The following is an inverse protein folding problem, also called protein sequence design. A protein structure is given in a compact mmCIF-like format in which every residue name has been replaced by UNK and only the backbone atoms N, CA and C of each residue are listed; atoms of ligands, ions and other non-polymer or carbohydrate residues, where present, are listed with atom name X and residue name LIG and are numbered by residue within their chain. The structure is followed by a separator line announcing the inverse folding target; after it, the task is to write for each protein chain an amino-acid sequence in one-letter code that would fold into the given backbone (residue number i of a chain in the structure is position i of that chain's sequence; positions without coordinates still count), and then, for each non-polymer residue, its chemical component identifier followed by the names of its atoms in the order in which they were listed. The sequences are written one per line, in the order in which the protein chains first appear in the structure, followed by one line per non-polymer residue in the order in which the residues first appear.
data_IF_120032634379
#
_entry.id   IF_120032634379
#
_cell.length_a   1.000
_cell.length_b   1.000
_cell.length_c   1.000
_cell.angle_alpha   90.00
_cell.angle_beta   90.00
_cell.angle_gamma   90.00
#
_symmetry.space_group_name_H-M   'P 1'
#
loop_
_entity.id
_entity.type
_entity.pdbx_description
1 polymer ?
#
# COMPACT_ATOMS: atom_id res chain seq x y z
N UNK A 1 -11.16 5.76 12.18
CA UNK A 1 -9.30 6.44 12.42
C UNK A 1 -8.60 6.04 11.35
N UNK A 2 -8.50 6.88 10.97
CA UNK A 2 -6.86 6.90 9.51
C UNK A 2 -6.12 6.14 9.68
N UNK A 3 -5.71 5.27 9.24
CA UNK A 3 -4.53 4.32 9.48
C UNK A 3 -3.11 4.88 8.60
N UNK A 4 -2.15 4.85 9.21
CA UNK A 4 -0.86 5.31 8.68
C UNK A 4 -0.34 5.14 7.20
N UNK A 5 -0.88 4.09 6.53
CA UNK A 5 -0.53 3.55 5.36
C UNK A 5 -1.86 3.97 4.66
N UNK A 6 -3.08 4.24 5.08
CA UNK A 6 -4.12 5.29 4.32
C UNK A 6 -3.37 6.27 3.88
N UNK A 7 -2.72 7.42 4.71
CA UNK A 7 -2.50 8.52 4.20
C UNK A 7 -1.01 8.03 3.69
N UNK A 8 -0.24 7.75 3.36
CA UNK A 8 0.83 7.78 3.45
C UNK A 8 0.91 7.01 1.83
N UNK A 9 -0.09 5.99 1.79
CA UNK A 9 -0.48 5.13 -0.10
C UNK A 9 -1.33 6.61 -0.67
N UNK A 10 -2.13 7.09 0.06
CA UNK A 10 -2.93 8.00 -0.93
C UNK A 10 -2.00 9.47 -1.41
N UNK A 11 -1.20 9.66 -0.91
CA UNK A 11 -0.27 10.57 -1.35
C UNK A 11 1.07 10.36 -2.22
N UNK A 12 1.22 9.45 -2.33
CA UNK A 12 2.14 8.28 -3.20
C UNK A 12 1.26 8.12 -4.49
N UNK A 13 0.26 7.93 -4.71
CA UNK A 13 -0.81 7.79 -5.54
C UNK A 13 -1.10 8.98 -6.03
N UNK A 14 -0.62 10.33 -5.72
CA UNK A 14 -0.79 11.45 -6.10
C UNK A 14 0.03 12.15 -6.62
N UNK A 15 1.45 11.87 -6.30
CA UNK A 15 2.66 12.41 -6.20
C UNK A 15 3.42 11.36 -7.48
N UNK A 16 2.77 10.36 -7.23
CA UNK A 16 3.48 9.37 -8.97
C UNK A 16 2.08 9.23 -10.20
N UNK A 17 0.95 10.07 -9.66
CA UNK A 17 0.31 10.24 -10.72
C UNK A 17 -0.84 8.68 -11.59
N UNK A 18 -0.34 7.81 -10.38
CA UNK A 18 -1.14 6.23 -10.60
C UNK A 18 -2.95 6.38 -10.25
N UNK A 19 -3.44 5.82 -11.04
CA UNK A 19 -4.56 5.93 -11.23
C UNK A 19 -5.11 4.15 -10.31
N UNK A 20 -6.47 4.27 -9.64
CA UNK A 20 -6.54 2.57 -9.34
C UNK A 20 -6.44 1.71 -10.08
N UNK A 21 -7.24 1.83 -11.56
CA UNK A 21 -7.09 0.90 -12.41
C UNK A 21 -5.49 0.61 -12.97
N UNK A 22 -4.56 1.27 -13.23
CA UNK A 22 -3.26 0.82 -13.51
C UNK A 22 -2.25 0.39 -12.95
N UNK A 23 -2.77 1.37 -11.10
CA UNK A 23 -2.30 0.13 -9.69
C UNK A 23 -2.53 -1.25 -9.77
N UNK A 24 -4.13 -1.49 -9.73
CA UNK A 24 -4.58 -2.76 -9.57
C UNK A 24 -4.18 -4.21 -10.76
N UNK A 25 -3.79 -3.71 -12.45
CA UNK A 25 -3.16 -3.91 -13.05
C UNK A 25 -2.16 -4.20 -12.94
N UNK A 26 -1.00 -3.44 -12.11
CA UNK A 26 0.74 -3.75 -11.76
C UNK A 26 0.53 -4.97 -10.54
N UNK A 27 -0.44 -4.47 -9.75
CA UNK A 27 -0.42 -5.18 -8.29
C UNK A 27 -1.03 -6.78 -8.81
N UNK A 28 -1.80 -7.01 -9.93
CA UNK A 28 -2.42 -8.13 -9.51
C UNK A 28 -3.47 -8.05 -8.73
N UNK A 29 -4.47 -7.44 -8.78
CA UNK A 29 -5.32 -6.88 -7.69
C UNK A 29 -6.34 -6.75 -8.46
N UNK A 30 -7.73 -6.62 -7.43
CA UNK A 30 -9.07 -5.69 -7.98
C UNK A 30 -8.81 -4.53 -7.57
N UNK A 31 -9.21 -3.86 -8.70
CA UNK A 31 -9.50 -2.24 -8.29
C UNK A 31 -10.42 -2.08 -7.06
N UNK A 32 -11.72 -2.58 -6.75
CA UNK A 32 -12.24 -2.58 -5.21
C UNK A 32 -11.14 -2.83 -3.97
N UNK A 33 -9.94 -3.46 -4.26
CA UNK A 33 -9.13 -3.62 -2.99
C UNK A 33 -8.41 -2.53 -2.88
N UNK A 34 -7.92 -1.89 -4.00
CA UNK A 34 -6.89 -0.47 -3.86
C UNK A 34 -7.77 0.50 -3.87
N UNK A 35 -9.38 0.61 -3.84
CA UNK A 35 -10.07 1.54 -3.27
C UNK A 35 -10.30 1.21 -1.36
N UNK A 36 -10.64 0.10 -1.74
CA UNK A 36 -10.45 -0.21 0.07
C UNK A 36 -9.26 0.00 0.55
N UNK A 37 -7.69 -0.01 0.53
CA UNK A 37 -6.99 0.47 1.04
C UNK A 37 -6.66 2.06 1.21
N UNK A 38 -6.94 3.04 -0.24
CA UNK A 38 -7.46 4.24 -0.26
C UNK A 38 -8.64 5.03 1.03
N UNK A 39 -9.52 4.24 0.98
CA UNK A 39 -10.69 4.06 2.09
C UNK A 39 -10.48 4.02 3.89
N UNK A 40 -9.41 2.98 3.68
CA UNK A 40 -9.28 2.64 5.17
C UNK A 40 -9.47 1.79 5.77
N UNK A 41 -10.66 0.97 4.59
CA UNK A 41 -11.30 -0.17 4.66
C UNK A 41 -10.62 -1.57 5.11
N UNK A 42 -9.16 -1.49 4.61
CA UNK A 42 -8.57 -2.75 4.50
C UNK A 42 -6.99 -2.35 4.22
N UNK A 43 -5.83 -2.96 4.70
CA UNK A 43 -4.68 -2.94 4.55
C UNK A 43 -3.91 -3.92 3.32
N UNK A 44 -3.06 -3.77 2.52
CA UNK A 44 -2.21 -4.80 1.96
C UNK A 44 -1.72 -5.93 2.80
N UNK A 45 -1.77 -7.10 2.04
CA UNK A 45 -1.40 -8.19 2.82
C UNK A 45 0.39 -7.98 2.34
N UNK A 46 1.26 -8.80 3.41
CA UNK A 46 2.72 -8.95 3.40
C UNK A 46 3.35 -8.79 1.73
N UNK A 47 2.82 -9.43 1.26
CA UNK A 47 3.20 -9.84 -0.41
C UNK A 47 3.20 -8.44 -1.36
N UNK A 48 2.23 -8.02 -1.12
CA UNK A 48 1.33 -6.66 -1.57
C UNK A 48 2.10 -5.07 -0.86
N UNK A 49 2.70 -5.58 0.10
CA UNK A 49 3.32 -4.45 0.66
C UNK A 49 4.99 -4.49 0.60
N UNK A 50 5.78 -5.42 -0.23
CA UNK A 50 6.94 -5.63 -0.86
C UNK A 50 6.59 -5.50 -2.16
N UNK A 51 5.76 -5.48 -3.00
CA UNK A 51 5.44 -5.12 -4.19
C UNK A 51 5.08 -3.30 -4.32
N UNK A 52 4.11 -3.06 -3.58
CA UNK A 52 4.12 -1.62 -3.07
C UNK A 52 5.48 -0.73 -2.87
N UNK A 53 6.53 -1.57 -1.92
CA UNK A 53 7.91 -0.74 -1.66
C UNK A 53 8.65 -0.83 -2.60
N UNK A 54 8.45 -1.88 -3.96
CA UNK A 54 9.19 -2.06 -4.90
C UNK A 54 9.20 -0.92 -6.32
N UNK A 55 7.56 -0.65 -6.09
CA UNK A 55 7.15 0.33 -7.03
C UNK A 55 7.34 2.04 -6.65
N UNK A 56 6.96 2.15 -5.73
CA UNK A 56 7.87 3.12 -4.91
C UNK A 56 8.84 4.03 -4.58
N UNK A 57 9.73 2.61 -4.75
CA UNK A 57 11.24 2.48 -4.53
C UNK A 57 11.68 2.94 -2.68
N UNK A 58 10.53 2.14 -2.32
CA UNK A 58 10.81 2.48 -0.89
C UNK A 58 11.52 1.62 0.08
N UNK A 59 11.79 1.30 0.55
CA UNK A 59 12.16 -0.09 1.96
C UNK A 59 10.90 -0.42 1.94
N UNK A 60 11.04 -2.13 2.06
CA UNK A 60 9.15 -2.61 2.37
C UNK A 60 9.05 -3.11 3.86
N UNK A 61 10.05 -2.58 4.38
CA UNK A 61 9.85 -2.54 6.40
C UNK A 61 9.32 -1.25 6.62
N UNK A 62 8.76 -0.11 5.91
CA UNK A 62 7.97 0.98 5.79
C UNK A 62 7.10 1.00 5.70
N UNK A 63 6.74 0.21 4.39
CA UNK A 63 5.47 -0.13 4.13
C UNK A 63 4.60 -1.02 5.13
N UNK A 64 5.64 -2.07 5.38
CA UNK A 64 5.09 -3.65 6.08
C UNK A 64 4.29 -2.68 7.34
N UNK A 65 5.62 -1.34 8.00
CA UNK A 65 5.08 -0.94 8.83
C UNK A 65 4.24 -0.31 9.36
N UNK A 66 3.53 0.95 8.36
CA UNK A 66 2.63 1.43 8.11
C UNK A 66 1.18 0.64 7.59
N UNK A 67 1.39 -0.82 7.55
CA UNK A 67 0.17 -1.38 7.61
C UNK A 67 -0.18 -2.17 8.35
N UNK A 68 0.93 -2.20 9.72
CA UNK A 68 0.90 -2.88 10.71
C UNK A 68 1.50 -4.14 11.33
N UNK A 69 2.20 -4.09 10.31
CA UNK A 69 3.09 -5.45 10.33
C UNK A 69 4.61 -4.70 11.60
N UNK A 70 4.73 -5.63 12.16
CA UNK A 70 5.80 -5.36 13.04
C UNK A 70 6.83 -6.38 13.00
N UNK A 71 7.88 -6.28 12.65
CA UNK A 71 9.10 -7.21 13.00
C UNK A 71 9.40 -7.75 14.26
N UNK A 72 8.55 -9.35 14.03
CA UNK A 72 8.96 -10.09 15.62
C UNK A 72 10.48 -10.19 15.87
N UNK A 73 11.44 -8.80 16.08
CA UNK A 73 12.59 -9.33 16.56
C UNK A 73 12.94 -10.19 17.58
N UNK A 74 12.37 -11.47 17.44
CA UNK A 74 13.04 -12.35 18.36
C UNK A 74 14.45 -12.64 18.61
#
# INVERSE_FOLDING_TARGET
MTTVFRVWFGEEIVDNDWTVTALSHHLNVFDGTIEDWLAGRAVPARAECVRLAELFEVPAEIVLRFSGYTHDTK
#
